data_IF_022175182667
#
_entry.id   IF_022175182667
#
_cell.length_a   1.000
_cell.length_b   1.000
_cell.length_c   1.000
_cell.angle_alpha   90.00
_cell.angle_beta   90.00
_cell.angle_gamma   90.00
#
_symmetry.space_group_name_H-M   'P 1'
#
loop_
_entity.id
_entity.type
_entity.pdbx_description
1 polymer ?
#
# COMPACT_ATOMS: atom_id res chain seq x y z
N UNK A 1 -6.73 30.35 -36.44
CA UNK A 1 -8.26 29.94 -35.66
C UNK A 1 -8.41 28.08 -35.74
N UNK A 2 -8.06 27.81 -37.20
CA UNK A 2 -7.80 26.54 -37.92
C UNK A 2 -6.57 25.82 -37.29
N UNK A 3 -5.53 26.31 -36.74
CA UNK A 3 -3.83 26.07 -36.18
C UNK A 3 -4.40 26.01 -35.26
N UNK A 4 -4.90 26.30 -34.35
CA UNK A 4 -4.86 26.93 -32.99
C UNK A 4 -5.82 25.23 -32.40
N UNK A 5 -7.03 25.26 -33.20
CA UNK A 5 -8.36 24.21 -32.68
C UNK A 5 -7.30 22.74 -33.06
N UNK A 6 -6.52 22.76 -34.09
CA UNK A 6 -5.48 21.73 -34.55
C UNK A 6 -4.67 21.17 -33.45
N UNK A 7 -3.73 22.33 -32.97
CA UNK A 7 -2.70 21.88 -32.12
C UNK A 7 -3.40 21.80 -30.51
N UNK A 8 -4.49 22.30 -30.43
CA UNK A 8 -5.62 21.50 -28.74
C UNK A 8 -6.06 19.98 -29.05
N UNK A 9 -6.63 19.56 -30.56
CA UNK A 9 -6.83 18.15 -30.35
C UNK A 9 -5.86 17.58 -30.43
N UNK A 10 -4.11 17.86 -31.29
CA UNK A 10 -3.35 16.78 -30.97
C UNK A 10 -3.20 16.68 -29.47
N UNK A 11 -2.84 17.75 -28.43
CA UNK A 11 -2.74 17.96 -27.12
C UNK A 11 -3.60 17.06 -26.51
N UNK A 12 -5.03 17.35 -26.60
CA UNK A 12 -5.92 16.36 -25.97
C UNK A 12 -5.74 15.15 -26.38
N UNK A 13 -5.37 14.49 -27.98
CA UNK A 13 -5.34 13.12 -27.73
C UNK A 13 -4.15 12.92 -27.16
N UNK A 14 -3.09 13.39 -27.32
CA UNK A 14 -1.82 13.05 -26.20
C UNK A 14 -2.07 12.61 -25.15
N UNK A 15 -3.01 13.68 -24.55
CA UNK A 15 -3.64 13.63 -23.17
C UNK A 15 -4.11 11.99 -22.94
N UNK A 16 -5.04 11.57 -23.99
CA UNK A 16 -5.72 10.58 -23.63
C UNK A 16 -4.93 9.14 -23.87
N UNK A 17 -3.93 9.23 -24.92
CA UNK A 17 -2.66 7.77 -25.36
C UNK A 17 -2.34 7.88 -23.62
N UNK A 18 -1.85 8.63 -23.14
CA UNK A 18 -1.23 8.95 -21.54
C UNK A 18 -2.00 8.21 -20.63
N UNK A 19 -3.14 8.86 -20.70
CA UNK A 19 -4.16 8.06 -19.91
C UNK A 19 -4.26 6.73 -20.36
N UNK A 20 -4.47 6.14 -21.09
CA UNK A 20 -5.09 4.88 -21.76
C UNK A 20 -3.79 4.21 -21.31
N UNK A 21 -2.57 4.50 -21.41
CA UNK A 21 -1.32 3.32 -21.11
C UNK A 21 -1.14 3.83 -19.57
N UNK A 22 -1.47 4.49 -19.35
CA UNK A 22 -1.43 4.27 -17.15
C UNK A 22 -3.04 4.04 -16.59
N UNK A 23 -3.87 3.66 -17.59
CA UNK A 23 -4.88 3.05 -16.97
C UNK A 23 -4.53 1.33 -17.08
N UNK A 24 -3.67 0.49 -18.23
CA UNK A 24 -3.19 -0.43 -18.87
C UNK A 24 -1.99 -0.77 -18.15
N UNK A 25 -1.09 0.20 -17.34
CA UNK A 25 -0.16 -0.06 -16.18
C UNK A 25 -0.74 -0.65 -14.94
N UNK A 26 -1.80 0.52 -14.68
CA UNK A 26 -2.53 0.45 -12.60
C UNK A 26 -3.32 -0.70 -13.00
N UNK A 27 -3.93 -1.66 -14.09
CA UNK A 27 -4.82 -2.60 -13.84
C UNK A 27 -3.77 -3.75 -14.62
N UNK A 28 -2.50 -3.98 -15.25
CA UNK A 28 -1.58 -4.90 -15.24
C UNK A 28 -1.02 -5.07 -13.56
N UNK A 29 -0.38 -4.62 -13.15
CA UNK A 29 -0.10 -3.99 -11.91
C UNK A 29 -0.82 -5.01 -10.39
N UNK A 30 -2.60 -4.22 -10.69
CA UNK A 30 -2.98 -4.66 -9.73
C UNK A 30 -3.65 -6.75 -9.92
N UNK A 31 -3.46 -7.22 -11.09
CA UNK A 31 -3.91 -8.14 -11.51
C UNK A 31 -2.60 -8.97 -10.97
N UNK A 32 -1.08 -8.60 -11.39
CA UNK A 32 0.28 -9.21 -10.95
C UNK A 32 0.46 -9.27 -9.09
N UNK A 33 -0.42 -8.18 -8.68
CA UNK A 33 -0.19 -8.41 -7.25
C UNK A 33 -1.76 -9.59 -7.21
N UNK A 34 -2.78 -9.48 -6.92
CA UNK A 34 -3.54 -10.41 -7.13
C UNK A 34 -2.95 -12.48 -7.41
N UNK A 35 -2.72 -12.29 -8.36
CA UNK A 35 -1.89 -13.69 -8.76
C UNK A 35 -0.48 -13.98 -7.84
N UNK A 36 -0.01 -12.80 -7.02
CA UNK A 36 1.03 -13.46 -5.78
C UNK A 36 0.64 -13.68 -4.46
N UNK A 37 -0.44 -13.55 -4.37
CA UNK A 37 -0.62 -13.24 -3.11
C UNK A 37 -0.40 -11.98 -1.52
N UNK A 38 0.73 -11.21 -2.78
CA UNK A 38 1.21 -10.49 -1.49
C UNK A 38 0.09 -9.01 -1.85
N UNK A 39 -0.07 -8.87 -0.36
CA UNK A 39 -0.67 -7.81 0.06
C UNK A 39 -0.16 -6.66 0.21
N UNK A 40 -0.56 -5.43 -1.36
CA UNK A 40 0.33 -4.23 -1.10
C UNK A 40 -0.05 -3.00 -0.62
N UNK A 41 0.24 -2.09 0.31
CA UNK A 41 -0.77 -1.03 0.75
C UNK A 41 0.44 0.71 0.47
N UNK A 42 -1.11 1.25 0.28
CA UNK A 42 -0.36 2.64 0.69
C UNK A 42 -1.17 3.08 1.93
N UNK A 43 -0.55 3.83 2.74
CA UNK A 43 -1.38 4.68 3.43
C UNK A 43 -0.34 5.74 4.39
N UNK A 44 -1.28 6.96 4.48
CA UNK A 44 -0.67 8.21 5.59
C UNK A 44 -0.11 8.07 6.72
N UNK A 45 0.72 9.14 6.73
CA UNK A 45 1.30 8.77 7.95
C UNK A 45 0.31 8.48 9.36
N UNK A 46 -1.39 9.54 9.43
CA UNK A 46 -1.55 9.86 10.22
C UNK A 46 -2.74 7.95 10.01
N UNK A 47 -2.29 6.78 9.39
CA UNK A 47 -3.25 5.78 9.37
C UNK A 47 -4.09 5.24 8.47
N UNK A 48 -4.37 6.79 7.94
CA UNK A 48 -5.12 6.13 6.70
C UNK A 48 -5.51 5.69 5.46
N UNK A 49 -5.36 4.60 5.05
CA UNK A 49 -5.16 3.71 4.16
C UNK A 49 -5.95 4.18 2.44
N UNK A 50 -5.29 4.35 1.79
CA UNK A 50 -5.36 5.11 0.70
C UNK A 50 -5.56 4.07 -0.37
N UNK A 51 -4.56 2.98 -0.47
CA UNK A 51 -4.78 1.32 -1.31
C UNK A 51 -4.88 0.21 -0.36
N UNK A 52 -5.35 -0.96 -0.89
CA UNK A 52 -4.70 -2.57 -0.48
C UNK A 52 -5.04 -2.64 -1.37
N UNK A 53 -4.23 -3.96 -1.88
CA UNK A 53 -4.36 -4.62 -3.11
C UNK A 53 -5.80 -5.95 -2.86
N UNK A 54 -6.54 -6.16 -3.36
CA UNK A 54 -7.41 -7.45 -3.32
C UNK A 54 -7.10 -8.63 -2.34
N UNK A 55 -5.22 -8.98 -2.92
CA UNK A 55 -5.26 -10.17 -1.83
C UNK A 55 -5.36 -10.08 -0.20
N UNK A 56 -5.74 -8.93 0.62
CA UNK A 56 -6.26 -9.23 2.17
C UNK A 56 -7.79 -9.18 2.24
N UNK A 57 -8.11 -9.91 1.36
CA UNK A 57 -9.37 -10.80 1.02
C UNK A 57 -8.85 -12.08 1.55
N UNK A 58 -7.73 -12.88 1.34
CA UNK A 58 -7.60 -13.63 1.82
C UNK A 58 -7.34 -14.16 3.45
N UNK A 59 -7.25 -12.79 4.00
CA UNK A 59 -7.37 -12.68 5.45
C UNK A 59 -8.64 -12.59 5.95
N UNK A 60 -9.73 -12.61 5.14
CA UNK A 60 -11.10 -12.32 5.50
C UNK A 60 -11.60 -10.80 5.74
N UNK A 61 -10.74 -9.83 5.36
CA UNK A 61 -11.59 -8.50 5.45
C UNK A 61 -11.57 -7.99 3.94
N UNK A 62 -12.34 -7.19 3.51
CA UNK A 62 -12.68 -6.42 2.38
C UNK A 62 -11.78 -5.30 2.38
N UNK A 63 -11.53 -4.68 0.95
CA UNK A 63 -10.28 -3.48 0.56
C UNK A 63 -11.38 -2.12 1.41
N UNK A 64 -12.43 -2.05 0.95
CA UNK A 64 -13.14 -1.20 1.69
C UNK A 64 -13.14 -1.08 3.27
N UNK A 65 -13.03 -2.22 4.04
CA UNK A 65 -12.66 -2.11 5.24
C UNK A 65 -11.79 -1.14 6.20
N UNK A 66 -10.34 -1.28 5.12
CA UNK A 66 -9.34 -0.54 5.38
C UNK A 66 -9.31 1.27 4.50
N UNK A 67 -9.58 1.44 3.62
CA UNK A 67 -10.12 2.32 2.98
C UNK A 67 -11.19 3.33 3.20
N UNK A 68 -12.35 2.78 4.09
CA UNK A 68 -13.34 3.47 4.78
C UNK A 68 -12.82 3.86 6.23
N UNK A 69 -11.61 3.42 6.67
CA UNK A 69 -10.99 3.65 8.08
C UNK A 69 -11.42 2.44 9.33
N UNK A 70 -12.99 1.88 9.02
CA UNK A 70 -13.43 0.62 9.82
C UNK A 70 -12.15 0.03 10.15
N UNK A 71 -11.23 -0.70 9.85
CA UNK A 71 -9.97 -1.43 10.04
C UNK A 71 -8.58 -1.01 9.73
N UNK A 72 -7.91 -1.04 10.71
CA UNK A 72 -6.48 -0.17 10.88
C UNK A 72 -5.59 -1.52 10.88
N UNK A 73 -4.62 -1.37 9.52
CA UNK A 73 -2.87 -2.28 9.59
C UNK A 73 -2.73 -2.66 11.38
N UNK A 74 -2.24 -2.01 12.10
CA UNK A 74 -2.22 -2.15 13.31
C UNK A 74 -3.38 -2.93 14.29
N UNK A 75 -4.30 -3.17 14.00
CA UNK A 75 -5.38 -3.99 14.62
C UNK A 75 -5.31 -5.58 13.76
N UNK A 76 -4.50 -5.82 12.95
CA UNK A 76 -4.10 -6.60 12.32
C UNK A 76 -3.12 -7.57 13.08
N UNK A 77 -2.05 -6.50 13.91
CA UNK A 77 -1.14 -7.51 14.32
C UNK A 77 -1.24 -7.84 15.60
N UNK A 78 -0.39 -9.03 16.00
CA UNK A 78 -0.74 -9.42 17.21
C UNK A 78 -0.56 -8.94 18.27
N UNK A 79 -1.25 -9.02 19.33
CA UNK A 79 -0.86 -8.17 20.43
C UNK A 79 0.74 -8.31 21.20
N UNK A 80 1.05 -9.47 21.35
CA UNK A 80 2.45 -9.17 21.53
C UNK A 80 3.63 -8.66 21.08
N UNK A 81 3.57 -8.42 19.21
CA UNK A 81 3.91 -7.93 18.36
C UNK A 81 4.01 -6.65 18.72
N UNK A 82 2.58 -6.21 18.43
CA UNK A 82 2.39 -4.42 17.97
C UNK A 82 3.39 -3.62 18.75
N UNK A 83 3.63 -3.53 20.25
CA UNK A 83 4.17 -2.58 21.17
C UNK A 83 5.67 -2.45 19.98
N UNK A 84 6.52 -3.46 19.76
CA UNK A 84 7.82 -3.70 19.09
C UNK A 84 7.58 -3.02 17.54
N UNK A 85 6.66 -3.62 16.64
CA UNK A 85 6.45 -3.27 15.30
C UNK A 85 6.33 -1.79 15.09
N UNK A 86 5.04 -1.03 16.09
CA UNK A 86 4.71 0.30 16.00
C UNK A 86 6.08 1.04 16.25
N UNK A 87 6.93 1.05 17.43
CA UNK A 87 8.10 1.41 17.54
C UNK A 87 9.14 1.76 16.84
N UNK A 88 9.59 -0.06 15.98
CA UNK A 88 10.78 0.16 15.05
C UNK A 88 10.60 1.15 14.14
N UNK A 89 8.69 1.32 13.30
CA UNK A 89 8.15 1.64 12.45
C UNK A 89 8.94 3.48 12.61
N UNK A 90 8.19 3.97 14.07
CA UNK A 90 8.43 4.93 14.37
C UNK A 90 9.77 5.83 14.25
N UNK A 91 10.44 4.49 15.24
CA UNK A 91 12.28 4.86 15.12
C UNK A 91 12.70 4.97 13.84
N UNK A 92 12.72 4.04 12.59
CA UNK A 92 12.73 4.32 11.84
C UNK A 92 12.30 5.36 10.73
N UNK A 93 11.65 5.88 10.82
CA UNK A 93 10.72 7.05 9.89
C UNK A 93 11.40 8.46 10.78
N UNK A 94 11.53 8.45 11.64
CA UNK A 94 12.17 9.68 12.35
C UNK A 94 13.65 9.87 12.39
N UNK A 95 14.57 8.55 12.10
CA UNK A 95 15.65 8.58 11.95
C UNK A 95 16.17 8.70 10.45
N UNK A 96 15.47 9.09 9.53
CA UNK A 96 15.21 9.47 8.16
C UNK A 96 15.48 8.07 7.24
N UNK A 97 15.26 6.93 7.69
CA UNK A 97 15.59 6.00 6.61
C UNK A 97 14.66 5.74 5.88
N UNK A 98 15.19 5.65 4.40
CA UNK A 98 14.39 5.26 3.48
C UNK A 98 13.10 4.20 3.67
N UNK A 99 13.08 3.61 4.44
CA UNK A 99 12.28 2.15 4.55
C UNK A 99 12.59 1.15 5.96
N UNK A 100 12.21 -0.02 5.91
CA UNK A 100 12.27 -0.82 7.01
C UNK A 100 11.64 -2.45 6.45
N UNK A 101 12.45 -3.28 7.05
CA UNK A 101 11.57 -4.43 7.05
C UNK A 101 11.37 -5.07 8.16
N UNK A 102 10.55 -5.73 8.57
CA UNK A 102 10.10 -6.05 9.79
C UNK A 102 9.09 -8.09 9.84
N UNK A 103 9.68 -8.75 10.62
CA UNK A 103 8.61 -10.05 10.71
C UNK A 103 7.73 -9.85 11.54
N UNK A 104 6.80 -10.21 11.57
CA UNK A 104 5.61 -10.13 13.20
C UNK A 104 4.34 -11.23 12.92
N UNK A 105 3.63 -11.12 13.74
CA UNK A 105 2.21 -12.16 13.24
C UNK A 105 1.43 -11.17 13.21
N UNK A 106 0.38 -11.66 12.42
CA UNK A 106 -1.27 -10.80 12.12
C UNK A 106 -1.89 -11.80 12.01
N UNK A 107 -3.44 -11.36 12.66
CA UNK A 107 -4.73 -12.37 12.87
C UNK A 107 -5.56 -12.07 11.56
N UNK A 108 -5.63 -12.86 11.33
CA UNK A 108 -6.66 -13.17 10.39
C UNK A 108 -8.21 -12.82 10.59
N UNK A 109 -9.18 -12.36 10.24
CA UNK A 109 -10.83 -12.25 10.75
C UNK A 109 -11.20 -13.55 11.55
N UNK A 110 -10.86 -14.69 11.07
CA UNK A 110 -11.10 -15.87 11.63
C UNK A 110 -10.04 -16.39 13.07
N UNK A 111 -9.50 -15.16 13.21
CA UNK A 111 -8.25 -15.48 14.49
C UNK A 111 -7.31 -16.71 13.92
N UNK A 112 -7.22 -16.91 12.52
CA UNK A 112 -5.46 -17.60 12.73
C UNK A 112 -4.89 -16.58 12.77
N UNK A 113 -3.50 -17.18 13.08
CA UNK A 113 -2.16 -16.38 13.04
C UNK A 113 -1.02 -16.82 12.17
N UNK A 114 -1.06 -15.97 11.30
CA UNK A 114 0.27 -16.43 10.29
C UNK A 114 1.64 -15.61 10.62
N UNK A 115 2.61 -15.46 10.34
CA UNK A 115 3.47 -14.87 10.12
C UNK A 115 3.92 -14.18 8.66
N UNK A 116 4.49 -13.07 9.19
CA UNK A 116 4.56 -12.13 7.28
C UNK A 116 5.84 -11.66 7.53
N UNK A 117 6.67 -11.33 6.51
CA UNK A 117 7.15 -10.40 6.05
C UNK A 117 6.49 -9.02 6.06
N UNK A 118 6.54 -7.64 6.23
CA UNK A 118 6.47 -6.61 6.13
C UNK A 118 7.82 -5.77 5.46
N UNK A 119 8.01 -5.21 4.09
CA UNK A 119 8.90 -4.30 3.45
C UNK A 119 8.13 -3.15 2.72
N UNK A 120 8.60 -2.04 3.60
CA UNK A 120 8.00 -0.76 3.84
C UNK A 120 8.92 -0.06 3.41
N UNK A 121 8.42 1.12 2.54
CA UNK A 121 9.01 2.41 1.87
C UNK A 121 8.42 3.93 2.64
N UNK A 122 9.16 4.95 2.91
CA UNK A 122 9.07 6.24 3.26
C UNK A 122 8.69 7.01 2.16
N UNK A 123 7.76 8.00 1.37
CA UNK A 123 7.39 8.94 0.92
C UNK A 123 7.61 10.20 1.56
N UNK A 124 8.63 11.06 1.83
CA UNK A 124 8.76 11.70 2.33
C UNK A 124 8.29 13.43 1.64
N UNK A 125 7.38 14.13 1.74
CA UNK A 125 7.01 15.51 1.24
C UNK A 125 8.43 16.31 1.39
N UNK A 126 8.53 17.86 1.19
CA UNK A 126 9.14 18.65 0.42
C UNK A 126 10.20 18.88 1.92
N UNK A 127 9.44 18.74 3.27
CA UNK A 127 10.18 19.12 4.18
C UNK A 127 10.78 18.21 4.62
N UNK A 128 10.83 17.14 4.61
CA UNK A 128 11.39 15.85 4.80
C UNK A 128 10.60 14.78 5.89
N UNK A 129 9.53 15.47 6.06
CA UNK A 129 8.15 14.49 6.49
C UNK A 129 7.80 13.34 6.27
N UNK A 130 7.01 12.25 6.47
CA UNK A 130 6.76 11.44 5.65
C UNK A 130 5.29 11.35 5.67
N UNK A 131 5.15 11.69 3.78
CA UNK A 131 3.68 11.68 3.62
C UNK A 131 2.81 10.40 3.57
N UNK A 132 3.43 9.85 2.70
CA UNK A 132 3.17 8.23 2.78
C UNK A 132 4.15 7.43 3.50
N UNK A 133 3.67 5.65 3.23
CA UNK A 133 4.19 4.48 4.06
C UNK A 133 3.84 3.69 2.72
N UNK A 134 4.16 2.94 2.24
CA UNK A 134 3.99 2.27 0.94
C UNK A 134 5.14 1.06 1.54
N UNK A 135 3.90 -0.03 1.13
CA UNK A 135 4.55 -1.41 1.65
C UNK A 135 3.77 -2.59 0.80
N UNK A 136 4.71 -3.54 1.52
CA UNK A 136 3.98 -5.12 0.65
C UNK A 136 3.88 -5.68 1.80
N UNK A 137 3.00 -6.93 2.21
CA UNK A 137 2.78 -7.45 3.43
C UNK A 137 2.87 -9.58 2.62
N UNK A 138 3.94 -9.84 2.99
CA UNK A 138 4.16 -11.50 2.31
C UNK A 138 3.77 -12.20 3.36
N UNK A 139 2.89 -13.38 3.13
CA UNK A 139 3.16 -14.39 4.45
C UNK A 139 4.08 -15.42 3.97
N UNK A 140 4.71 -15.68 5.27
CA UNK A 140 6.01 -16.63 5.23
C UNK A 140 5.56 -17.60 6.22
N UNK A 141 4.46 -17.79 6.68
CA UNK A 141 3.82 -18.92 7.87
C UNK A 141 4.18 -20.44 6.94
N UNK A 142 5.26 -21.17 7.74
CA UNK A 142 6.01 -22.39 7.72
C UNK A 142 4.75 -23.15 7.38
N UNK A 143 5.18 -23.69 5.98
CA UNK A 143 4.17 -25.03 5.80
C UNK A 143 4.58 -26.28 6.17
#
# INVERSE_FOLDING_TARGET
>A
MRETENAELECALKQKDVLEILELRVKALEMLLDNSGIIAFIRKENGKVEFVSSSIEELGYKTEDFSSGKVNFKELVHPDDLDRVVLELKENALEGAAGLSQKYRIRTKKEHVRTVEEKTTFIRDENGIVAYIVGILTDITDN
#
